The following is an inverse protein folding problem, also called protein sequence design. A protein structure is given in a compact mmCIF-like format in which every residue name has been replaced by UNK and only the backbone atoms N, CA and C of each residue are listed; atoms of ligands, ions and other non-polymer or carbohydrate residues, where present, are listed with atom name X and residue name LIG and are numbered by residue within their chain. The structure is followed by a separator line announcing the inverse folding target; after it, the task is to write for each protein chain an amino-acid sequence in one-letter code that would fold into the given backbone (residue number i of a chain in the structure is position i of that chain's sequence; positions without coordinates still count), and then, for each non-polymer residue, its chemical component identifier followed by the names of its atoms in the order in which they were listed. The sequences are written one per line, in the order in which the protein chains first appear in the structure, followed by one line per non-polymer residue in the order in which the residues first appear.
data_IF_263658808935
#
_entry.id   IF_263658808935
#
_cell.length_a   1.000
_cell.length_b   1.000
_cell.length_c   1.000
_cell.angle_alpha   90.00
_cell.angle_beta   90.00
_cell.angle_gamma   90.00
#
_symmetry.space_group_name_H-M   'P 1'
#
loop_
_entity.id
_entity.type
_entity.pdbx_description
1 polymer ?
#
# COMPACT_ATOMS: atom_id res chain seq x y z
N UNK A 1 -0.63 2.95 -13.40
CA UNK A 1 -0.80 1.28 -13.77
C UNK A 1 0.90 0.93 -12.70
N UNK A 2 0.56 0.10 -11.80
CA UNK A 2 1.42 -0.71 -10.87
C UNK A 2 1.53 -2.27 -11.01
N UNK A 3 2.47 -2.67 -11.72
CA UNK A 3 2.07 -4.59 -11.68
C UNK A 3 3.35 -4.94 -10.70
N UNK A 4 2.98 -6.09 -10.36
CA UNK A 4 3.86 -6.91 -9.30
C UNK A 4 4.22 -7.97 -10.04
N UNK A 5 5.31 -8.83 -10.10
CA UNK A 5 5.80 -9.84 -10.41
C UNK A 5 6.17 -10.92 -9.25
N UNK A 6 5.33 -12.11 -9.64
CA UNK A 6 5.58 -12.71 -9.05
C UNK A 6 6.12 -13.63 -7.66
N UNK A 7 7.83 -12.66 -8.11
CA UNK A 7 8.91 -12.70 -7.34
C UNK A 7 8.47 -11.78 -6.15
N UNK A 8 8.22 -10.84 -6.59
CA UNK A 8 8.01 -9.32 -5.29
C UNK A 8 6.55 -9.84 -4.69
N UNK A 9 5.98 -10.42 -5.30
CA UNK A 9 4.80 -10.69 -4.16
C UNK A 9 5.48 -11.80 -3.11
N UNK A 10 6.05 -12.78 -3.56
CA UNK A 10 6.21 -13.78 -2.49
C UNK A 10 7.39 -13.28 -1.83
N UNK A 11 8.51 -12.35 -2.08
CA UNK A 11 8.93 -11.44 -1.33
C UNK A 11 8.22 -10.49 -0.05
N UNK A 12 7.39 -10.42 -0.61
CA UNK A 12 6.35 -9.26 0.01
C UNK A 12 5.19 -10.32 1.04
N UNK A 13 4.91 -11.57 0.79
CA UNK A 13 4.59 -12.54 1.74
C UNK A 13 5.65 -13.11 3.12
N UNK A 14 6.93 -13.13 2.42
CA UNK A 14 7.84 -13.55 3.16
C UNK A 14 7.72 -12.25 4.42
N UNK A 15 7.71 -10.94 3.96
CA UNK A 15 8.09 -9.86 5.42
C UNK A 15 6.57 -9.54 6.04
N UNK A 16 5.26 -9.78 5.26
CA UNK A 16 3.98 -10.32 6.01
C UNK A 16 3.40 -11.14 6.52
N UNK A 17 4.19 -12.74 6.50
CA UNK A 17 3.57 -13.62 6.88
C UNK A 17 2.40 -13.56 8.42
N UNK A 18 3.30 -12.67 9.45
CA UNK A 18 2.41 -12.33 10.47
C UNK A 18 1.06 -12.01 10.15
N UNK A 19 0.90 -11.37 9.13
CA UNK A 19 -0.81 -10.36 9.02
C UNK A 19 -1.76 -11.12 7.69
N UNK A 20 -2.36 -12.24 8.06
CA UNK A 20 -3.18 -12.97 7.68
C UNK A 20 -3.95 -12.06 6.71
N UNK A 21 -4.47 -10.62 6.99
CA UNK A 21 -4.93 -9.19 6.04
C UNK A 21 -3.91 -9.26 5.05
N UNK A 22 -2.99 -9.09 5.09
CA UNK A 22 -2.05 -8.83 4.39
C UNK A 22 -1.52 -9.77 2.95
N UNK A 23 -1.73 -11.27 3.68
CA UNK A 23 -1.42 -12.11 2.51
C UNK A 23 -2.93 -12.48 1.83
N UNK A 24 -3.88 -12.21 2.33
CA UNK A 24 -5.44 -12.24 1.59
C UNK A 24 -5.12 -11.18 0.12
N UNK A 25 -4.16 -9.69 0.66
CA UNK A 25 -4.17 -8.79 -0.01
C UNK A 25 -3.38 -9.25 -1.27
N UNK A 26 -2.66 -9.75 -0.71
CA UNK A 26 -1.45 -10.28 -1.75
C UNK A 26 -1.56 -11.92 -3.03
N UNK A 27 -2.59 -12.20 -1.82
CA UNK A 27 -3.40 -13.48 -3.16
C UNK A 27 -4.34 -12.81 -3.93
N UNK A 28 -4.99 -11.83 -3.51
CA UNK A 28 -5.67 -10.81 -4.50
C UNK A 28 -5.16 -10.13 -5.71
N UNK A 29 -3.56 -9.56 -4.85
CA UNK A 29 -3.21 -9.31 -6.05
C UNK A 29 -2.18 -10.13 -7.17
N UNK A 30 -2.05 -11.27 -6.65
CA UNK A 30 -1.64 -12.24 -7.28
C UNK A 30 -2.95 -13.15 -8.90
N UNK A 31 -4.32 -12.81 -8.11
CA UNK A 31 -5.26 -13.13 -9.18
C UNK A 31 -5.84 -12.13 -9.98
N UNK A 32 -5.41 -10.62 -9.80
CA UNK A 32 -5.51 -9.95 -10.55
C UNK A 32 -4.10 -9.50 -11.60
N UNK A 33 -3.27 -10.79 -11.81
CA UNK A 33 -2.11 -10.50 -12.50
C UNK A 33 -0.99 -9.86 -12.17
N UNK A 34 -1.12 -9.39 -11.05
CA UNK A 34 -0.20 -8.36 -10.44
C UNK A 34 -0.91 -7.05 -10.38
N UNK A 35 -1.84 -6.87 -10.60
CA UNK A 35 -2.48 -5.36 -11.33
C UNK A 35 -3.04 -5.03 -9.64
N UNK A 36 -2.30 -4.33 -8.94
CA UNK A 36 -2.14 -3.47 -7.80
C UNK A 36 -3.54 -2.74 -7.56
N UNK A 37 -4.05 -2.02 -8.41
CA UNK A 37 -5.16 -1.25 -8.70
C UNK A 37 -6.41 -2.04 -8.61
N UNK A 38 -6.28 -2.91 -9.63
CA UNK A 38 -7.41 -3.90 -10.13
C UNK A 38 -7.79 -5.14 -8.94
N UNK A 39 -7.02 -5.19 -8.02
CA UNK A 39 -6.87 -6.14 -7.25
C UNK A 39 -7.45 -5.11 -5.65
N UNK A 40 -6.95 -3.78 -5.72
CA UNK A 40 -7.33 -2.59 -4.38
C UNK A 40 -8.86 -2.58 -4.72
N UNK A 41 -9.50 -2.21 -5.94
CA UNK A 41 -10.79 -2.11 -6.24
C UNK A 41 -11.47 -3.46 -6.12
N UNK A 42 -10.88 -4.21 -6.00
CA UNK A 42 -11.87 -5.90 -5.94
C UNK A 42 -11.77 -5.57 -4.15
N UNK A 43 -10.71 -5.51 -3.56
CA UNK A 43 -10.71 -5.71 -2.12
C UNK A 43 -11.79 -4.69 -1.37
N UNK A 44 -11.72 -3.39 -2.24
CA UNK A 44 -12.70 -2.12 -1.42
C UNK A 44 -14.09 -2.77 -1.77
N UNK A 45 -14.43 -3.23 -3.18
CA UNK A 45 -16.01 -3.61 -2.81
C UNK A 45 -16.01 -5.10 -2.01
N UNK A 46 -14.93 -5.48 -2.01
CA UNK A 46 -15.12 -7.10 -0.40
C UNK A 46 -15.26 -6.37 0.53
N UNK A 47 -15.02 -5.27 1.14
CA UNK A 47 -15.00 -4.47 2.22
C UNK A 47 -16.36 -3.61 2.35
N UNK A 48 -16.96 -3.74 1.27
CA UNK A 48 -18.25 -2.77 1.41
C UNK A 48 -17.98 -1.12 0.81
N UNK A 49 -16.58 -0.53 0.26
CA UNK A 49 -17.38 0.14 -0.58
C UNK A 49 -17.68 0.55 -1.86
N UNK A 50 -17.66 1.75 -2.36
CA UNK A 50 -17.87 1.32 -3.41
C UNK A 50 -16.85 2.81 -4.59
N UNK A 51 -15.88 1.84 -4.90
CA UNK A 51 -15.14 2.75 -5.51
C UNK A 51 -15.57 3.68 -6.87
N UNK A 52 -15.77 4.93 -6.86
CA UNK A 52 -16.42 6.08 -8.14
C UNK A 52 -15.73 6.40 -9.13
N UNK A 53 -14.33 5.57 -9.46
CA UNK A 53 -13.54 5.76 -10.20
C UNK A 53 -12.66 4.22 -10.48
N UNK A 54 -12.57 3.74 -11.75
CA UNK A 54 -11.47 2.65 -11.93
C UNK A 54 -9.84 3.58 -12.22
N UNK A 55 -9.62 4.40 -12.70
CA UNK A 55 -8.26 5.09 -12.84
C UNK A 55 -7.79 5.74 -11.71
N UNK A 56 -6.76 5.63 -10.91
CA UNK A 56 -5.60 6.29 -9.92
C UNK A 56 -6.79 6.26 -8.89
N UNK A 57 -7.95 5.41 -8.31
CA UNK A 57 -8.41 5.10 -6.93
C UNK A 57 -7.52 5.01 -6.12
N UNK A 58 -6.57 3.84 -6.21
CA UNK A 58 -5.49 3.32 -5.31
C UNK A 58 -4.63 4.76 -4.86
N UNK A 59 -4.19 5.46 -5.76
CA UNK A 59 -3.12 6.62 -5.58
C UNK A 59 -4.30 7.61 -4.99
N UNK A 60 -4.97 7.84 -5.06
CA UNK A 60 -6.09 8.97 -4.11
C UNK A 60 -6.57 7.72 -2.74
N UNK A 61 -6.41 6.52 -2.51
CA UNK A 61 -6.35 5.77 -1.10
C UNK A 61 -4.95 6.22 -0.75
N UNK A 62 -4.22 6.06 -1.07
CA UNK A 62 -2.69 6.00 -0.70
C UNK A 62 -2.50 7.66 -0.59
N UNK A 63 -2.50 8.37 -0.54
CA UNK A 63 -2.82 10.15 -0.17
C UNK A 63 -2.92 9.79 1.07
N UNK A 64 -4.10 9.85 1.18
CA UNK A 64 -4.75 10.09 2.43
C UNK A 64 -3.89 9.38 3.65
N UNK A 65 -3.31 8.26 3.66
CA UNK A 65 -2.21 7.99 4.32
C UNK A 65 -1.13 8.49 4.22
N UNK A 66 -0.42 9.02 3.65
CA UNK A 66 0.72 9.78 2.97
C UNK A 66 1.53 10.42 4.17
N UNK A 67 0.45 11.25 4.95
CA UNK A 67 1.99 11.61 6.53
C UNK A 67 1.91 10.43 7.38
N UNK A 68 1.37 9.45 7.54
CA UNK A 68 1.85 8.04 7.74
C UNK A 68 2.72 7.96 7.73
N UNK A 69 2.84 7.47 6.15
CA UNK A 69 4.02 6.23 5.30
C UNK A 69 5.05 7.52 5.27
N UNK A 70 4.91 8.72 5.01
CA UNK A 70 5.73 9.50 5.20
C UNK A 70 6.81 9.93 6.84
N UNK A 71 5.73 9.70 7.47
CA UNK A 71 6.75 9.80 8.89
C UNK A 71 8.28 9.21 8.91
N UNK A 72 9.15 10.01 9.54
CA UNK A 72 10.54 9.72 9.66
C UNK A 72 10.87 8.58 10.22
N UNK A 73 9.95 7.71 11.10
CA UNK A 73 9.83 6.45 11.97
C UNK A 73 10.09 4.92 10.61
N UNK A 74 9.50 5.30 9.51
CA UNK A 74 9.12 4.36 8.45
C UNK A 74 10.17 4.33 7.29
N UNK A 75 10.38 5.79 7.13
CA UNK A 75 11.02 5.85 5.75
C UNK A 75 12.00 5.16 5.58
N UNK A 76 13.73 4.85 6.26
CA UNK A 76 14.28 3.85 6.11
C UNK A 76 14.53 2.63 5.34
N UNK A 77 13.50 1.83 6.61
CA UNK A 77 12.81 0.79 6.57
C UNK A 77 12.19 0.58 4.65
N UNK A 78 11.47 1.73 4.70
CA UNK A 78 10.38 2.05 3.24
C UNK A 78 11.58 1.86 1.98
N UNK A 79 12.53 2.77 2.41
CA UNK A 79 13.42 2.79 1.14
C UNK A 79 14.41 1.86 0.91
N UNK A 80 14.74 0.51 1.62
CA UNK A 80 15.13 -0.34 1.67
C UNK A 80 14.12 -1.64 0.93
N UNK A 81 12.85 -1.19 1.23
CA UNK A 81 11.60 -2.07 0.44
C UNK A 81 10.95 -2.75 1.53
N UNK A 82 11.44 -2.64 2.80
CA UNK A 82 10.60 -3.12 4.09
C UNK A 82 9.43 -3.01 4.55
N UNK A 83 8.46 -3.49 4.39
CA UNK A 83 6.94 -2.66 4.34
C UNK A 83 6.57 -3.33 5.53
N UNK A 84 7.14 -4.34 6.30
CA UNK A 84 6.18 -4.92 7.29
C UNK A 84 6.03 -4.14 8.50
N UNK A 85 7.18 -2.70 8.91
CA UNK A 85 6.80 -2.14 10.01
C UNK A 85 5.29 -1.02 9.96
N UNK A 86 5.02 -0.63 8.86
CA UNK A 86 4.90 0.32 7.63
C UNK A 86 2.99 -0.16 7.97
N UNK A 87 3.09 -1.53 7.65
CA UNK A 87 1.60 -2.62 7.03
C UNK A 87 1.16 -2.67 8.52
N UNK A 88 2.24 -3.21 9.41
CA UNK A 88 1.58 -3.75 11.02
C UNK A 88 1.12 -2.58 12.01
N UNK A 89 1.96 -1.19 11.60
CA UNK A 89 1.32 0.00 11.75
C UNK A 89 0.15 0.23 11.35
N UNK A 90 -0.38 0.30 10.18
CA UNK A 90 -1.69 0.79 9.85
C UNK A 90 -3.03 -0.28 10.49
N UNK A 91 -2.35 -1.80 10.29
CA UNK A 91 -3.45 -2.59 10.90
C UNK A 91 -3.72 -2.12 12.29
N UNK A 92 -2.72 -1.89 12.65
CA UNK A 92 -3.15 -1.36 14.30
C UNK A 92 -3.94 -0.64 14.35
N UNK A 93 -3.40 0.55 13.54
CA UNK A 93 -4.22 2.11 13.75
C UNK A 93 -5.76 1.80 13.69
N UNK A 94 -5.96 0.84 12.54
CA UNK A 94 -7.54 0.81 12.47
C UNK A 94 -8.11 1.49 11.52
N UNK A 95 -6.99 2.49 11.13
CA UNK A 95 -7.81 3.60 10.10
C UNK A 95 -7.86 3.63 8.75
N UNK A 96 -6.89 2.46 7.99
CA UNK A 96 -6.75 1.75 6.84
C UNK A 96 -7.83 0.63 7.29
N UNK A 97 -9.05 0.16 6.35
CA UNK A 97 -9.51 -0.97 6.42
C UNK A 97 -8.03 -2.76 5.89
N UNK A 98 -8.42 -3.40 6.38
CA UNK A 98 -6.79 -4.01 6.91
C UNK A 98 -6.57 -4.55 5.35
N UNK A 99 -7.51 -4.96 4.83
CA UNK A 99 -7.44 -5.65 3.37
C UNK A 99 -7.07 -4.59 2.00
N UNK A 100 -7.28 -3.49 2.56
CA UNK A 100 -6.58 -2.13 1.76
C UNK A 100 -4.75 -1.44 1.93
N UNK A 101 -4.83 -2.18 3.42
CA UNK A 101 -3.01 -1.75 4.16
C UNK A 101 -2.42 -2.15 3.26
N UNK A 102 -1.65 -3.48 2.70
CA UNK A 102 -1.30 -3.69 1.68
C UNK A 102 -0.58 -3.10 0.14
N UNK A 103 -1.49 -3.05 -0.70
CA UNK A 103 -1.82 -2.30 -1.82
C UNK A 103 -1.22 -0.80 -1.47
N UNK A 104 -1.90 -0.35 -0.43
CA UNK A 104 -1.58 1.45 -0.26
C UNK A 104 0.18 1.42 -0.12
N UNK A 105 0.45 0.55 0.90
CA UNK A 105 2.18 1.00 1.19
C UNK A 105 2.81 0.13 -0.15
N UNK A 106 2.24 -0.91 -1.08
CA UNK A 106 3.18 -1.34 -1.72
C UNK A 106 3.19 -0.17 -3.03
N UNK A 107 1.69 0.25 -3.20
CA UNK A 107 1.85 1.59 -4.19
C UNK A 107 2.98 2.87 -3.86
N UNK A 108 2.90 3.56 -2.60
CA UNK A 108 3.84 4.19 -2.05
C UNK A 108 4.89 3.75 -3.01
N UNK A 109 5.56 2.49 -2.66
CA UNK A 109 7.23 2.16 -2.30
C UNK A 109 7.71 2.44 -4.07
N UNK A 110 6.47 1.60 -4.91
CA UNK A 110 6.08 0.93 -6.10
C UNK A 110 6.48 2.29 -7.13
N UNK A 111 5.35 3.70 -6.60
CA UNK A 111 5.66 4.88 -7.37
C UNK A 111 6.73 5.63 -7.12
N UNK A 112 7.97 4.82 -6.09
CA UNK A 112 8.96 5.61 -5.29
C UNK A 112 8.68 6.38 -4.09
N UNK A 113 8.95 6.12 -2.89
CA UNK A 113 8.73 6.17 -1.81
C UNK A 113 9.15 7.78 -1.84
N UNK A 114 10.23 8.41 -2.32
CA UNK A 114 10.47 10.31 -2.11
C UNK A 114 9.71 10.71 -3.19
N UNK A 115 9.46 10.49 -4.07
CA UNK A 115 8.16 11.32 -5.17
C UNK A 115 7.14 11.61 -4.74
N UNK A 116 6.51 10.02 -3.53
CA UNK A 116 5.71 10.46 -2.96
C UNK A 116 5.38 11.13 -1.77
N UNK A 117 6.40 11.23 -1.14
CA UNK A 117 6.58 11.61 0.16
C UNK A 117 7.16 13.68 -0.36
N UNK A 118 7.49 13.94 -1.15
CA UNK A 118 7.92 15.04 -1.24
C UNK A 118 7.05 16.63 -1.87
N UNK A 119 5.60 16.40 -1.96
CA UNK A 119 4.33 17.25 -2.12
C UNK A 119 4.49 17.49 -0.40
N UNK A 120 4.59 16.78 1.16
CA UNK A 120 4.71 17.13 2.28
C UNK A 120 6.04 17.67 2.68
N UNK A 121 6.94 17.22 2.28
CA UNK A 121 8.29 18.37 2.60
C UNK A 121 8.05 19.24 2.06
N UNK A 122 7.96 19.85 0.76
CA UNK A 122 7.68 21.32 -0.02
C UNK A 122 6.80 22.40 1.27
N UNK A 123 5.41 21.83 1.86
CA UNK A 123 4.97 22.51 2.78
C UNK A 123 5.28 22.27 4.12
N UNK A 124 6.09 21.47 4.38
CA UNK A 124 7.14 21.58 5.55
C UNK A 124 8.14 22.99 5.70
N UNK A 125 8.43 22.94 4.25
CA UNK A 125 9.69 23.88 4.12
C UNK A 125 9.43 25.45 3.67
N UNK A 126 8.06 25.84 3.47
CA UNK A 126 7.90 27.00 2.75
C UNK A 126 6.77 27.51 4.49
#
# INVERSE_FOLDING_TARGET
MVILTSQEIAQFRSQLSEYPQALEALDTIEDCEGDIEDAAISLAIQVGQTPTTSENWLDGVAKRYRVTICHQEYREELLQGNISKMVGHLIAQNTCPQLLVTPVVIYAIKTGIQQFCEPLEYKLSS
#
